data_IF_139596126251
#
_entry.id   IF_139596126251
#
_cell.length_a   1.000
_cell.length_b   1.000
_cell.length_c   1.000
_cell.angle_alpha   90.00
_cell.angle_beta   90.00
_cell.angle_gamma   90.00
#
_symmetry.space_group_name_H-M   'P 1'
#
loop_
_entity.id
_entity.type
_entity.pdbx_description
1 polymer ?
#
# COMPACT_ATOMS: atom_id res chain seq x y z
N UNK A 1 -10.46 -8.61 -12.41
CA UNK A 1 -8.95 -8.28 -11.87
C UNK A 1 -8.67 -7.30 -10.32
N UNK A 2 -8.06 -7.72 -9.61
CA UNK A 2 -7.99 -6.63 -8.44
C UNK A 2 -7.59 -5.06 -9.02
N UNK A 3 -7.96 -4.48 -8.67
CA UNK A 3 -8.50 -2.45 -8.76
C UNK A 3 -7.57 -1.91 -7.24
N UNK A 4 -7.42 -1.71 -7.25
CA UNK A 4 -6.21 -0.46 -6.16
C UNK A 4 -6.85 0.76 -6.35
N UNK A 5 -7.67 1.37 -5.04
CA UNK A 5 -7.65 3.05 -5.61
C UNK A 5 -6.70 3.83 -4.05
N UNK A 6 -5.59 4.39 -4.16
CA UNK A 6 -4.98 5.01 -3.43
C UNK A 6 -5.76 5.93 -2.76
N UNK A 7 -6.19 6.13 -1.39
CA UNK A 7 -7.37 6.86 -0.35
C UNK A 7 -6.41 7.85 -0.22
N UNK A 8 -5.32 7.70 0.57
CA UNK A 8 -4.25 8.63 1.56
C UNK A 8 -2.95 8.00 1.65
N UNK A 9 -1.78 8.80 2.00
CA UNK A 9 -0.63 8.71 2.29
C UNK A 9 -0.35 9.53 3.87
N UNK A 10 -0.17 8.48 4.59
CA UNK A 10 0.13 9.15 6.24
C UNK A 10 1.74 9.18 6.19
N UNK A 11 2.33 10.61 6.73
CA UNK A 11 3.95 10.19 7.01
C UNK A 11 4.35 10.84 8.43
N UNK A 12 4.79 9.71 9.07
CA UNK A 12 4.85 9.86 10.67
C UNK A 12 6.06 10.39 10.45
N UNK A 13 6.79 11.42 11.15
CA UNK A 13 7.85 11.97 11.63
C UNK A 13 8.39 11.98 13.50
N UNK A 14 9.23 11.44 14.06
CA UNK A 14 9.98 11.49 15.08
C UNK A 14 10.79 12.16 14.50
N UNK A 15 11.20 13.50 15.97
CA UNK A 15 12.91 13.84 15.80
C UNK A 15 13.09 15.09 14.65
N UNK A 16 11.80 15.38 13.82
CA UNK A 16 11.82 15.64 12.19
C UNK A 16 12.90 14.41 11.68
N UNK A 17 12.57 13.48 11.78
CA UNK A 17 12.73 12.27 10.71
C UNK A 17 11.70 11.45 10.51
N UNK A 18 11.66 11.68 9.01
CA UNK A 18 10.99 10.37 9.19
C UNK A 18 10.63 9.04 9.61
N UNK A 19 9.62 9.04 10.26
CA UNK A 19 9.55 7.43 11.03
C UNK A 19 8.25 6.45 10.45
N UNK A 20 7.84 6.21 9.46
CA UNK A 20 6.82 5.63 8.68
C UNK A 20 6.48 5.93 7.92
N UNK A 21 5.78 4.95 6.71
CA UNK A 21 4.66 5.93 5.54
C UNK A 21 3.32 4.91 5.58
N UNK A 22 2.34 5.23 5.98
CA UNK A 22 1.31 4.64 5.57
C UNK A 22 0.68 4.89 4.61
N UNK A 23 0.73 3.58 3.17
CA UNK A 23 -0.52 4.02 2.29
C UNK A 23 -1.87 3.13 2.32
N UNK A 24 -3.03 4.15 2.50
CA UNK A 24 -4.67 3.88 2.93
C UNK A 24 -5.22 3.32 1.11
N UNK A 25 -5.71 2.31 1.44
CA UNK A 25 -6.15 1.51 -0.01
C UNK A 25 -7.31 1.26 0.29
N UNK A 26 -8.53 1.20 -0.79
CA UNK A 26 -9.59 0.81 -1.01
C UNK A 26 -9.45 -0.45 -2.01
N UNK A 27 -9.63 -1.75 -2.42
CA UNK A 27 -9.55 -2.66 -3.39
C UNK A 27 -10.97 -3.19 -3.57
N UNK A 28 -10.80 -3.14 -4.79
CA UNK A 28 -12.54 -4.10 -5.70
C UNK A 28 -11.99 -4.91 -6.55
N UNK A 29 -12.80 -6.33 -7.15
CA UNK A 29 -12.43 -6.63 -7.72
C UNK A 29 -14.24 -6.81 -8.91
N UNK A 30 -13.81 -6.77 -10.27
CA UNK A 30 -14.47 -6.69 -10.90
C UNK A 30 -15.29 -7.33 -11.37
N UNK A 31 -15.15 -9.09 -11.08
CA UNK A 31 -16.05 -9.85 -11.35
C UNK A 31 -16.41 -10.69 -10.24
N UNK A 32 -16.33 -10.43 -8.43
CA UNK A 32 -16.28 -10.63 -7.53
C UNK A 32 -16.63 -10.02 -6.54
N UNK A 33 -17.50 -10.41 -5.56
CA UNK A 33 -17.77 -9.64 -4.53
C UNK A 33 -16.37 -9.42 -3.51
N UNK A 34 -15.28 -8.85 -3.66
CA UNK A 34 -14.11 -8.93 -3.08
C UNK A 34 -14.01 -7.44 -2.46
N UNK A 35 -13.62 -7.01 -1.50
CA UNK A 35 -13.84 -5.83 -1.11
C UNK A 35 -12.88 -5.62 -0.27
N UNK A 36 -11.67 -4.96 -0.17
CA UNK A 36 -10.73 -4.81 0.32
C UNK A 36 -10.40 -3.30 0.96
N UNK A 37 -9.99 -2.94 2.52
CA UNK A 37 -9.67 -1.78 2.78
C UNK A 37 -8.33 -1.89 4.12
N UNK A 38 -7.85 -1.02 4.17
CA UNK A 38 -7.02 -0.98 4.94
C UNK A 38 -5.50 -0.17 4.48
N UNK A 39 -4.24 -0.22 5.35
CA UNK A 39 -2.99 0.35 4.87
C UNK A 39 -2.26 -0.88 4.82
N UNK A 40 -0.80 0.18 3.66
CA UNK A 40 -0.11 -0.45 3.73
C UNK A 40 1.22 0.33 4.55
N UNK A 41 1.86 -0.19 4.96
CA UNK A 41 3.48 0.27 5.72
C UNK A 41 4.07 0.14 4.51
N UNK A 42 4.96 1.36 4.42
CA UNK A 42 5.72 1.61 3.26
C UNK A 42 7.65 1.87 4.15
N UNK A 43 8.30 1.73 3.97
CA UNK A 43 9.54 2.40 4.29
C UNK A 43 9.83 3.95 4.16
N UNK A 44 10.56 4.73 3.89
CA UNK A 44 10.67 6.06 3.38
C UNK A 44 11.11 6.19 1.91
N UNK A 45 12.21 4.81 1.95
CA UNK A 45 13.33 4.97 0.75
C UNK A 45 12.15 3.85 -0.16
N UNK A 46 11.45 3.56 0.19
CA UNK A 46 10.26 2.72 -0.43
C UNK A 46 9.44 3.67 -1.65
N UNK A 47 9.23 4.48 -0.21
CA UNK A 47 8.18 5.45 -1.24
C UNK A 47 8.41 6.39 -1.82
N UNK A 48 9.77 6.97 -1.17
CA UNK A 48 10.27 8.37 -2.32
C UNK A 48 10.46 8.23 -3.49
N UNK A 49 10.83 7.45 -4.14
CA UNK A 49 11.17 7.24 -5.66
C UNK A 49 9.47 7.15 -6.66
N UNK A 50 8.55 7.12 -5.72
CA UNK A 50 7.40 7.02 -6.44
C UNK A 50 6.12 7.74 -5.42
N UNK A 51 6.77 8.86 -4.75
CA UNK A 51 6.06 9.71 -3.68
C UNK A 51 4.70 10.58 -5.04
N UNK A 52 5.54 10.79 -6.41
CA UNK A 52 4.77 11.71 -7.15
C UNK A 52 3.94 10.99 -8.12
N UNK A 53 4.24 9.52 -8.15
CA UNK A 53 3.54 8.52 -8.65
C UNK A 53 2.70 7.49 -8.59
N UNK A 54 1.14 7.81 -8.41
CA UNK A 54 0.24 7.29 -8.19
C UNK A 54 -0.21 5.77 -8.97
N UNK A 55 0.46 5.81 -10.01
CA UNK A 55 0.09 4.29 -10.90
C UNK A 55 1.95 3.36 -10.30
N UNK A 56 2.91 3.85 -9.81
CA UNK A 56 3.75 3.27 -8.93
C UNK A 56 2.97 2.89 -7.46
N UNK A 57 2.60 4.03 -6.86
CA UNK A 57 2.06 3.22 -5.69
C UNK A 57 1.13 2.19 -5.37
N UNK A 58 0.25 2.71 -6.77
CA UNK A 58 -0.95 1.57 -6.46
C UNK A 58 -0.38 0.22 -7.11
N UNK A 59 0.50 0.03 -8.10
CA UNK A 59 1.36 -0.95 -8.19
C UNK A 59 1.84 -1.76 -6.97
N UNK A 60 2.50 -1.01 -6.16
CA UNK A 60 3.57 -1.73 -5.00
C UNK A 60 2.11 -1.95 -3.86
N UNK A 61 1.36 -1.08 -3.77
CA UNK A 61 0.03 -1.69 -2.96
C UNK A 61 -0.39 -2.69 -3.13
N UNK A 62 -0.42 -2.80 -4.56
CA UNK A 62 -1.13 -4.12 -4.72
C UNK A 62 -0.14 -5.43 -4.59
N UNK A 63 0.92 -5.27 -4.67
CA UNK A 63 2.08 -6.53 -4.68
C UNK A 63 2.05 -7.00 -3.16
N UNK A 64 1.81 -5.69 -2.41
CA UNK A 64 2.15 -5.76 -0.53
C UNK A 64 0.77 -6.57 -0.36
N UNK A 65 -0.21 -6.10 -0.83
CA UNK A 65 -1.36 -7.03 -0.29
C UNK A 65 -1.57 -8.27 -0.47
N UNK A 66 -1.14 -8.25 -2.48
CA UNK A 66 -1.36 -9.68 -2.66
C UNK A 66 -0.25 -10.35 -1.80
N UNK A 67 1.12 -10.30 -1.78
CA UNK A 67 2.12 -10.74 -0.64
C UNK A 67 1.50 -11.16 1.06
N UNK A 68 0.52 -10.26 1.29
CA UNK A 68 0.20 -10.51 3.13
C UNK A 68 -0.88 -11.98 2.73
N UNK A 69 -1.94 -11.67 1.71
CA UNK A 69 -3.24 -12.65 1.43
C UNK A 69 -2.53 -14.03 0.77
N UNK A 70 -1.42 -13.94 0.13
CA UNK A 70 -1.01 -15.42 -0.69
C UNK A 70 -0.47 -16.06 0.63
N UNK A 71 -0.05 -15.76 1.76
CA UNK A 71 0.77 -15.69 2.77
C UNK A 71 2.32 -16.48 2.62
N UNK A 72 3.21 -16.04 2.82
CA UNK A 72 4.49 -16.57 3.05
C UNK A 72 4.58 -16.31 4.77
N UNK A 73 3.70 -17.86 5.22
CA UNK A 73 4.19 -18.20 6.55
C UNK A 73 5.38 -18.58 6.51
N UNK A 74 6.51 -17.73 7.17
CA UNK A 74 7.59 -18.18 7.95
C UNK A 74 7.05 -17.85 9.22
N UNK A 75 6.46 -19.20 9.31
CA UNK A 75 6.99 -19.38 11.17
C UNK A 75 8.67 -19.55 11.03
#
# INVERSE_FOLDING_TARGET
>A
MITIEVTSVNIAYNKGTVSGVNVNFFATHEHQTINLNGYVPLTFEEYTPIANDISGLQAKVKEKVIESIVGTEAE
#
